data_IF_955834714566
#
_entry.id   IF_955834714566
#
_cell.length_a   1.000
_cell.length_b   1.000
_cell.length_c   1.000
_cell.angle_alpha   90.00
_cell.angle_beta   90.00
_cell.angle_gamma   90.00
#
_symmetry.space_group_name_H-M   'P 1'
#
loop_
_entity.id
_entity.type
_entity.pdbx_description
1 polymer ?
#
# COMPACT_ATOMS: atom_id res chain seq x y z
N UNK A 1 18.14 39.02 -10.53
CA UNK A 1 18.49 37.88 -9.86
C UNK A 1 18.20 36.52 -9.05
N UNK A 2 17.24 37.09 -8.24
CA UNK A 2 16.49 36.75 -7.50
C UNK A 2 15.56 35.63 -7.97
N UNK A 3 14.62 35.73 -9.32
CA UNK A 3 13.74 35.33 -9.73
C UNK A 3 14.53 33.73 -10.55
N UNK A 4 15.33 33.76 -11.45
CA UNK A 4 16.50 32.96 -11.88
C UNK A 4 16.77 31.93 -10.44
N UNK A 5 17.19 32.54 -9.91
CA UNK A 5 17.48 31.53 -8.49
C UNK A 5 16.45 30.83 -8.23
N UNK A 6 15.16 31.53 -7.54
CA UNK A 6 13.98 30.08 -7.40
C UNK A 6 13.61 29.65 -8.47
N UNK A 7 13.89 29.71 -9.59
CA UNK A 7 13.36 28.87 -11.18
C UNK A 7 14.46 28.00 -10.66
N UNK A 8 15.63 28.05 -10.57
CA UNK A 8 16.69 26.46 -10.57
C UNK A 8 16.04 26.11 -9.29
N UNK A 9 15.79 26.90 -8.43
CA UNK A 9 15.48 26.02 -6.85
C UNK A 9 14.32 25.19 -7.02
N UNK A 10 13.22 25.54 -8.06
CA UNK A 10 12.04 24.54 -7.95
C UNK A 10 12.31 23.76 -8.98
N UNK A 11 13.47 23.94 -10.26
CA UNK A 11 13.60 22.73 -11.10
C UNK A 11 14.24 21.56 -10.17
N UNK A 12 15.25 22.09 -9.00
CA UNK A 12 16.01 20.80 -8.10
C UNK A 12 14.90 20.67 -7.28
N UNK A 13 13.88 20.96 -6.66
CA UNK A 13 12.55 20.32 -5.98
C UNK A 13 12.11 19.26 -6.79
N UNK A 14 11.19 20.19 -7.97
CA UNK A 14 10.29 18.65 -8.97
C UNK A 14 11.70 17.88 -10.24
N UNK A 15 12.75 18.07 -9.63
CA UNK A 15 13.57 16.80 -10.22
C UNK A 15 13.96 15.82 -8.72
N UNK A 16 13.76 16.31 -7.88
CA UNK A 16 13.92 15.43 -6.24
C UNK A 16 12.84 14.64 -6.40
N UNK A 17 11.43 15.11 -6.24
CA UNK A 17 10.59 14.73 -6.18
C UNK A 17 10.16 13.03 -7.29
N UNK A 18 10.28 13.92 -8.65
CA UNK A 18 10.42 12.57 -9.83
C UNK A 18 11.54 11.52 -9.58
N UNK A 19 12.45 11.57 -8.95
CA UNK A 19 13.41 11.05 -8.59
C UNK A 19 12.77 10.20 -7.41
N UNK A 20 12.16 10.51 -6.56
CA UNK A 20 11.93 9.91 -5.25
C UNK A 20 10.45 8.70 -5.62
N UNK A 21 9.78 9.08 -6.71
CA UNK A 21 8.54 8.89 -7.31
C UNK A 21 8.72 7.58 -7.90
N UNK A 22 10.19 7.64 -8.66
CA UNK A 22 10.83 6.45 -9.45
C UNK A 22 10.99 5.43 -8.58
N UNK A 23 12.33 5.83 -7.77
CA UNK A 23 12.52 4.90 -6.82
C UNK A 23 11.55 4.43 -6.05
N UNK A 24 10.55 5.50 -5.11
CA UNK A 24 9.12 4.61 -4.73
C UNK A 24 8.50 3.05 -5.42
N UNK A 25 8.30 3.82 -6.90
CA UNK A 25 7.76 2.96 -7.90
C UNK A 25 8.65 1.46 -8.07
N UNK A 26 9.85 1.67 -7.76
CA UNK A 26 10.47 1.17 -8.33
C UNK A 26 10.53 -0.39 -7.01
N UNK A 27 11.09 0.06 -6.67
CA UNK A 27 11.14 -0.25 -5.20
C UNK A 27 9.50 -0.92 -4.30
N UNK A 28 8.65 -0.33 -4.96
CA UNK A 28 7.11 -1.20 -4.39
C UNK A 28 6.86 -2.16 -5.59
N UNK A 29 7.36 -2.17 -6.47
CA UNK A 29 6.88 -3.67 -8.03
C UNK A 29 7.73 -4.33 -7.19
N UNK A 30 9.61 -4.12 -6.80
CA UNK A 30 10.15 -4.99 -6.61
C UNK A 30 9.76 -5.95 -5.49
N UNK A 31 9.26 -5.25 -4.34
CA UNK A 31 8.75 -5.53 -3.27
C UNK A 31 7.94 -6.63 -3.62
N UNK A 32 6.89 -6.85 -3.60
CA UNK A 32 5.61 -6.96 -3.70
C UNK A 32 5.72 -8.07 -4.18
N UNK A 33 6.48 -8.68 -5.49
CA UNK A 33 5.90 -10.85 -5.50
C UNK A 33 6.93 -10.83 -5.21
N UNK A 34 7.79 -11.09 -4.25
CA UNK A 34 8.77 -11.61 -2.73
C UNK A 34 7.59 -11.75 -1.63
N UNK A 35 6.78 -10.75 -1.31
CA UNK A 35 5.74 -10.51 0.06
C UNK A 35 4.88 -11.47 -0.44
N UNK A 36 4.07 -11.18 -1.80
CA UNK A 36 3.20 -12.40 -2.13
C UNK A 36 3.84 -14.17 -1.57
N UNK A 37 4.76 -13.77 -2.43
CA UNK A 37 5.45 -15.48 -2.31
C UNK A 37 5.75 -16.06 -0.98
N UNK A 38 5.89 -15.30 -0.07
CA UNK A 38 6.18 -15.62 1.20
C UNK A 38 5.11 -15.83 1.48
N UNK A 39 4.09 -15.18 2.07
CA UNK A 39 2.60 -15.36 2.06
C UNK A 39 2.36 -16.73 1.38
N UNK A 40 2.12 -16.73 0.52
CA UNK A 40 1.77 -18.00 -0.28
C UNK A 40 2.45 -18.96 0.00
N UNK A 41 3.34 -19.03 0.61
CA UNK A 41 4.28 -20.47 0.99
C UNK A 41 3.94 -20.45 2.28
N UNK A 42 3.96 -19.53 3.07
CA UNK A 42 3.61 -19.82 4.45
C UNK A 42 2.01 -20.19 4.63
N UNK A 43 1.24 -19.16 3.91
CA UNK A 43 0.26 -20.15 4.29
C UNK A 43 -0.06 -21.43 3.34
N UNK A 44 0.41 -22.13 2.38
CA UNK A 44 0.71 -23.29 2.34
C UNK A 44 1.11 -24.50 3.07
N UNK A 45 1.97 -24.04 4.03
CA UNK A 45 2.35 -24.64 4.82
C UNK A 45 1.91 -25.24 6.21
N UNK A 46 0.99 -23.61 6.41
CA UNK A 46 0.31 -24.03 7.46
C UNK A 46 -1.08 -25.14 6.85
N UNK A 47 -1.39 -24.87 6.01
CA UNK A 47 -2.12 -25.54 4.90
C UNK A 47 -1.92 -27.50 5.54
N UNK A 48 -0.98 -27.47 4.63
CA UNK A 48 -0.21 -29.03 4.03
C UNK A 48 0.41 -29.85 5.42
N UNK A 49 0.96 -28.89 6.67
CA UNK A 49 1.15 -29.47 8.10
C UNK A 49 0.21 -29.32 9.02
N UNK A 50 -0.88 -29.33 8.94
CA UNK A 50 -2.28 -29.54 10.04
C UNK A 50 -2.30 -30.09 10.49
N UNK A 51 -1.98 -30.03 12.23
CA UNK A 51 -2.06 -31.09 13.06
C UNK A 51 -0.29 -31.88 12.95
N UNK A 52 0.36 -31.22 12.48
CA UNK A 52 1.92 -31.86 12.50
C UNK A 52 2.83 -30.68 13.56
N UNK A 53 2.29 -29.46 13.03
CA UNK A 53 2.84 -28.18 13.55
C UNK A 53 2.76 -28.48 15.34
N UNK A 54 3.52 -27.89 15.92
CA UNK A 54 3.28 -27.44 17.32
C UNK A 54 3.14 -26.19 17.29
N UNK A 55 2.30 -25.06 18.68
CA UNK A 55 2.01 -24.18 19.08
C UNK A 55 2.77 -23.18 18.49
N UNK A 56 4.48 -23.43 18.73
CA UNK A 56 5.17 -22.32 18.78
C UNK A 56 5.69 -22.42 17.09
N UNK A 57 5.63 -23.46 16.32
CA UNK A 57 5.90 -23.67 14.69
C UNK A 57 4.41 -22.70 13.88
N UNK A 58 2.92 -23.22 14.26
CA UNK A 58 1.93 -21.98 14.28
C UNK A 58 2.29 -20.84 14.31
N UNK A 59 2.58 -20.29 15.89
CA UNK A 59 2.79 -19.07 16.29
C UNK A 59 3.92 -18.13 14.92
N UNK A 60 4.88 -18.95 14.75
CA UNK A 60 5.86 -17.79 13.69
C UNK A 60 5.58 -18.10 12.21
N UNK A 61 4.68 -19.34 11.97
CA UNK A 61 4.03 -18.96 10.25
C UNK A 61 2.59 -17.92 10.26
N UNK A 62 1.85 -17.69 11.59
CA UNK A 62 1.11 -16.58 11.92
C UNK A 62 2.19 -15.60 11.85
N UNK A 63 3.15 -15.22 12.39
CA UNK A 63 3.64 -13.62 12.32
C UNK A 63 4.37 -13.60 10.91
N UNK A 64 4.48 -14.91 10.52
CA UNK A 64 5.32 -14.30 8.80
C UNK A 64 4.04 -14.25 8.29
N UNK A 65 3.02 -14.72 8.16
CA UNK A 65 1.77 -14.32 7.41
C UNK A 65 1.76 -12.62 7.55
N UNK A 66 1.53 -12.02 8.96
CA UNK A 66 1.25 -10.94 9.45
C UNK A 66 1.79 -9.91 9.05
N UNK A 67 3.43 -10.26 8.96
CA UNK A 67 4.50 -9.18 8.71
C UNK A 67 4.01 -8.96 7.47
N UNK A 68 4.52 -10.11 6.48
CA UNK A 68 4.69 -9.93 5.09
C UNK A 68 3.43 -8.88 4.74
N UNK A 69 1.92 -9.28 5.00
CA UNK A 69 0.80 -8.47 4.86
C UNK A 69 1.12 -7.23 4.59
N UNK A 70 1.83 -6.84 6.30
CA UNK A 70 1.77 -5.68 6.65
C UNK A 70 2.84 -4.73 6.08
N UNK A 71 3.91 -5.48 5.57
CA UNK A 71 5.11 -5.10 4.73
C UNK A 71 4.54 -5.00 3.15
N UNK A 72 3.28 -5.61 2.62
CA UNK A 72 2.82 -5.20 1.05
C UNK A 72 2.04 -3.95 1.50
N UNK A 73 1.19 -3.93 2.55
CA UNK A 73 0.27 -2.48 2.71
C UNK A 73 1.23 -1.67 2.95
N UNK A 74 1.97 -1.51 3.71
CA UNK A 74 3.32 -0.29 3.40
C UNK A 74 3.56 0.02 2.43
N UNK A 75 4.15 -1.05 2.00
CA UNK A 75 5.09 -0.99 0.17
C UNK A 75 3.68 -0.04 -0.63
N UNK A 76 2.39 -0.38 -0.92
CA UNK A 76 1.43 0.32 -1.44
C UNK A 76 1.23 1.70 -1.13
N UNK A 77 0.85 1.66 0.42
CA UNK A 77 0.77 3.47 0.93
C UNK A 77 1.96 4.14 0.62
N UNK A 78 3.56 3.35 0.55
CA UNK A 78 4.37 4.46 0.15
C UNK A 78 4.42 4.91 -1.42
N UNK A 79 3.66 3.83 -1.84
CA UNK A 79 4.02 3.96 -3.46
C UNK A 79 2.58 5.20 -3.84
N UNK A 80 1.44 5.15 -2.75
CA UNK A 80 0.66 6.00 -3.19
C UNK A 80 0.72 7.24 -2.60
N UNK A 81 1.16 7.60 -1.66
CA UNK A 81 2.15 8.69 -1.18
C UNK A 81 2.84 9.52 -2.30
N UNK A 82 3.86 8.75 -2.56
CA UNK A 82 4.69 9.30 -3.61
C UNK A 82 3.79 10.08 -4.69
N UNK A 83 2.87 9.74 -5.05
CA UNK A 83 2.06 10.23 -6.41
C UNK A 83 1.26 11.34 -5.79
N UNK A 84 0.83 11.67 -4.93
CA UNK A 84 0.23 12.88 -4.13
C UNK A 84 0.48 14.36 -4.99
N UNK A 85 1.72 14.25 -5.06
CA UNK A 85 2.08 15.55 -5.61
C UNK A 85 1.69 16.02 -6.84
N UNK A 86 1.49 14.77 -7.81
CA UNK A 86 1.84 15.06 -9.29
C UNK A 86 -0.17 15.01 -9.59
N UNK A 87 -0.59 14.46 -8.83
CA UNK A 87 -2.55 14.05 -8.94
C UNK A 87 -3.40 15.22 -9.20
N UNK A 88 -3.80 15.79 -10.99
CA UNK A 88 -4.49 17.00 -10.46
C UNK A 88 -5.37 17.03 -9.65
N UNK A 89 -5.80 18.18 -8.48
CA UNK A 89 -7.23 17.70 -8.27
C UNK A 89 -8.69 18.17 -8.99
N UNK A 90 -8.64 17.10 -9.02
CA UNK A 90 -10.29 17.57 -9.62
C UNK A 90 -11.59 17.82 -8.79
N UNK A 91 -12.08 19.21 -8.53
CA UNK A 91 -12.81 20.12 -7.56
C UNK A 91 -13.88 19.73 -8.57
N UNK A 92 -14.90 19.17 -7.62
CA UNK A 92 -15.94 19.08 -8.47
C UNK A 92 -17.49 19.27 -7.50
N UNK A 93 -18.56 19.74 -7.14
CA UNK A 93 -19.86 20.34 -7.00
C UNK A 93 -20.07 18.42 -6.09
N UNK A 94 -20.03 18.11 -4.79
CA UNK A 94 -20.41 16.20 -4.59
C UNK A 94 -21.88 16.61 -3.68
N UNK A 95 -22.88 15.85 -4.14
CA UNK A 95 -23.81 15.38 -3.19
C UNK A 95 -23.22 14.75 -1.79
N UNK A 96 -23.39 15.54 -0.61
CA UNK A 96 -22.55 14.49 0.27
C UNK A 96 -23.52 13.48 0.84
N UNK A 97 -24.53 13.70 0.76
CA UNK A 97 -25.74 12.18 1.29
C UNK A 97 -25.91 11.18 0.39
N UNK A 98 -25.25 11.74 -1.11
CA UNK A 98 -25.41 10.64 -1.77
C UNK A 98 -23.55 9.72 -1.46
N UNK A 99 -22.64 10.74 -1.45
CA UNK A 99 -21.15 10.42 -1.06
C UNK A 99 -21.32 9.38 0.36
N UNK A 100 -21.89 9.71 1.26
CA UNK A 100 -21.97 8.90 2.78
C UNK A 100 -22.83 7.32 2.03
N UNK A 101 -24.21 7.64 1.08
CA UNK A 101 -24.77 6.58 1.10
C UNK A 101 -24.36 5.26 0.46
N UNK A 102 -23.06 6.23 -0.79
CA UNK A 102 -22.25 5.14 -1.15
C UNK A 102 -21.34 4.54 -1.22
N UNK A 103 -20.48 5.10 -0.23
CA UNK A 103 -19.34 4.57 0.38
C UNK A 103 -20.01 3.64 1.51
N UNK A 104 -20.92 3.82 2.64
CA UNK A 104 -21.26 3.46 3.34
C UNK A 104 -21.92 1.84 2.95
N UNK A 105 -22.71 2.17 1.48
CA UNK A 105 -22.96 1.03 0.84
C UNK A 105 -21.69 -0.36 0.14
N UNK A 106 -20.93 0.32 -0.32
CA UNK A 106 -19.54 -0.39 -0.74
C UNK A 106 -19.04 -1.21 0.50
N UNK A 107 -18.50 -0.40 1.88
CA UNK A 107 -18.45 -0.45 2.64
C UNK A 107 -19.23 -1.79 3.28
N UNK A 108 -20.22 -2.20 3.17
CA UNK A 108 -21.41 -2.86 4.17
C UNK A 108 -21.22 -4.20 3.21
N UNK A 109 -20.78 -4.39 1.49
CA UNK A 109 -20.95 -5.63 0.57
C UNK A 109 -19.26 -6.19 1.28
N UNK A 110 -18.11 -5.44 1.33
CA UNK A 110 -17.05 -6.10 2.07
C UNK A 110 -16.41 -6.56 3.20
N UNK A 111 -17.85 -5.93 4.50
CA UNK A 111 -17.07 -6.43 5.61
C UNK A 111 -17.44 -7.93 5.56
N UNK A 112 -16.11 -8.25 5.80
CA UNK A 112 -15.99 -9.88 6.72
C UNK A 112 -16.94 -10.26 7.89
N UNK A 113 -18.00 -10.66 8.14
CA UNK A 113 -18.13 -11.68 9.55
C UNK A 113 -18.75 -10.53 10.80
N UNK A 114 -19.06 -9.54 10.33
CA UNK A 114 -20.44 -8.84 11.40
C UNK A 114 -21.97 -9.78 11.10
N UNK A 115 -22.08 -10.83 11.04
CA UNK A 115 -23.42 -11.98 11.98
C UNK A 115 -23.31 -12.54 13.23
#
# INVERSE_FOLDING_TARGET
RTLAFKNAELQKYIESNIQLEQFAHVASHDLRAPLITINSFAKLLDETASGKLDENEKTFIHYIRANGEQMYELVNDLLEYSKINNKKINISRVDVQQLANGECGRWYRQAPGWR
#
